data_IF_210929757541
#
_entry.id   IF_210929757541
#
_cell.length_a   1.000
_cell.length_b   1.000
_cell.length_c   1.000
_cell.angle_alpha   90.00
_cell.angle_beta   90.00
_cell.angle_gamma   90.00
#
_symmetry.space_group_name_H-M   'P 1'
#
loop_
_entity.id
_entity.type
_entity.pdbx_description
1 polymer ?
#
# COMPACT_ATOMS: atom_id res chain seq x y z
N UNK A 1 19.48 9.82 11.89
CA UNK A 1 18.82 11.16 12.17
C UNK A 1 19.59 12.14 12.92
N UNK A 2 19.37 12.98 12.72
CA UNK A 2 20.26 14.28 14.00
C UNK A 2 19.26 14.21 14.48
N UNK A 3 19.16 14.47 16.03
CA UNK A 3 18.10 14.54 16.86
C UNK A 3 17.64 15.53 16.97
N UNK A 4 17.61 16.84 17.09
CA UNK A 4 16.66 17.55 16.44
C UNK A 4 15.55 17.57 15.75
N UNK A 5 15.97 16.89 14.77
CA UNK A 5 14.17 15.86 14.15
C UNK A 5 13.79 14.92 13.98
N UNK A 6 14.12 14.15 14.92
CA UNK A 6 13.69 12.95 16.07
C UNK A 6 12.33 13.35 16.52
N UNK A 7 12.74 14.83 17.16
CA UNK A 7 11.59 15.47 18.01
C UNK A 7 10.41 16.45 17.42
N UNK A 8 10.72 16.35 16.22
CA UNK A 8 9.47 16.61 15.20
C UNK A 8 8.68 15.78 14.85
N UNK A 9 9.30 14.69 14.69
CA UNK A 9 8.20 13.68 14.45
C UNK A 9 7.44 12.47 15.68
N UNK A 10 6.82 12.53 16.39
CA UNK A 10 6.34 12.10 17.59
C UNK A 10 5.58 11.22 17.07
N UNK A 11 5.55 10.98 15.88
CA UNK A 11 4.61 9.68 15.80
C UNK A 11 5.67 9.02 14.41
N UNK A 12 6.16 7.73 14.31
CA UNK A 12 6.49 7.08 13.58
C UNK A 12 5.84 5.73 13.08
N UNK A 13 5.68 5.45 12.04
CA UNK A 13 4.92 3.72 11.74
C UNK A 13 5.91 3.17 11.10
N UNK A 14 5.84 1.85 10.81
CA UNK A 14 7.25 1.27 10.23
C UNK A 14 5.91 0.31 9.40
N UNK A 15 5.71 0.37 8.26
CA UNK A 15 5.32 -0.54 7.16
C UNK A 15 5.59 -1.76 7.44
N UNK A 16 5.25 -2.49 6.92
CA UNK A 16 6.24 -3.95 6.56
C UNK A 16 5.69 -4.02 5.10
N UNK A 17 6.65 -5.19 4.21
CA UNK A 17 6.46 -5.44 2.76
C UNK A 17 5.14 -6.29 2.54
N UNK A 18 4.76 -6.45 1.63
CA UNK A 18 3.47 -7.41 1.50
C UNK A 18 3.97 -8.74 0.85
N UNK A 19 3.02 -9.52 1.43
CA UNK A 19 3.61 -11.01 0.87
C UNK A 19 2.87 -11.25 -0.25
N UNK A 20 3.05 -12.73 -0.81
CA UNK A 20 2.17 -12.70 -1.90
C UNK A 20 0.98 -12.90 -2.00
N UNK A 21 -0.12 -13.30 -0.77
CA UNK A 21 -0.95 -13.48 -0.75
C UNK A 21 -1.95 -11.69 -0.75
N UNK A 22 -1.38 -11.13 0.33
CA UNK A 22 -1.38 -9.36 0.07
C UNK A 22 -1.47 -8.80 -0.87
N UNK A 23 -0.31 -9.19 -1.59
CA UNK A 23 -0.28 -8.23 -3.35
C UNK A 23 -1.51 -8.96 -3.86
N UNK A 24 -1.94 -10.48 -4.13
CA UNK A 24 -3.39 -10.34 -4.56
C UNK A 24 -4.35 -9.96 -4.38
N UNK A 25 -4.55 -10.04 -2.62
CA UNK A 25 -5.70 -8.99 -2.54
C UNK A 25 -5.99 -7.25 -2.76
N UNK A 26 -4.51 -6.98 -2.70
CA UNK A 26 -4.42 -5.59 -3.39
C UNK A 26 -4.80 -5.69 -4.71
N UNK A 27 -4.77 -6.01 -5.85
CA UNK A 27 -4.92 -6.33 -7.09
C UNK A 27 -6.56 -6.97 -6.97
N UNK A 28 -6.94 -7.37 -6.57
CA UNK A 28 -8.35 -8.52 -6.68
C UNK A 28 -9.76 -7.56 -5.84
N UNK A 29 -9.20 -7.15 -4.77
CA UNK A 29 -10.44 -6.71 -3.85
C UNK A 29 -10.60 -5.36 -4.12
N UNK A 30 -9.97 -4.51 -4.07
CA UNK A 30 -9.83 -2.95 -3.96
C UNK A 30 -11.00 -2.73 -5.23
N UNK A 31 -12.11 -1.50 -4.72
CA UNK A 31 -13.03 -1.02 -5.39
C UNK A 31 -12.11 -0.28 -7.57
N UNK A 32 -10.85 -0.14 -6.83
CA UNK A 32 -10.22 0.22 -8.03
C UNK A 32 -8.48 -0.74 -8.39
N UNK A 33 -8.78 -2.49 -7.91
CA UNK A 33 -7.84 -2.80 -8.42
C UNK A 33 -7.45 -3.27 -9.92
N UNK A 34 -6.37 -3.60 -9.98
CA UNK A 34 -6.27 -3.70 -11.19
C UNK A 34 -6.70 -4.48 -12.05
N UNK A 35 -7.03 -5.69 -11.66
CA UNK A 35 -8.05 -7.01 -12.25
C UNK A 35 -9.37 -6.10 -12.89
N UNK A 36 -10.19 -5.17 -11.57
CA UNK A 36 -11.51 -4.42 -12.45
C UNK A 36 -11.14 -3.25 -13.38
N UNK A 37 -9.72 -2.63 -13.08
CA UNK A 37 -9.74 -1.75 -14.13
C UNK A 37 -9.90 -2.72 -15.57
N UNK A 38 -8.64 -3.72 -15.49
CA UNK A 38 -8.85 -4.26 -16.96
C UNK A 38 -9.83 -5.27 -17.71
N UNK A 39 -11.24 -5.63 -16.28
CA UNK A 39 -12.06 -6.21 -16.51
C UNK A 39 -12.87 -5.08 -17.26
N UNK A 40 -12.90 -3.56 -16.64
CA UNK A 40 -13.70 -2.13 -17.54
C UNK A 40 -12.85 -2.36 -18.93
N UNK A 41 -11.94 -2.30 -18.90
CA UNK A 41 -10.98 -1.64 -20.49
C UNK A 41 -11.11 -2.46 -21.28
N UNK A 42 -11.27 -4.34 -21.22
CA UNK A 42 -11.37 -5.05 -21.95
C UNK A 42 -13.25 -5.45 -22.24
N UNK A 43 -13.95 -4.72 -22.34
CA UNK A 43 -15.21 -4.41 -22.27
C UNK A 43 -15.59 -3.49 -23.32
#
# INVERSE_FOLDING_TARGET
MMPEFIGRFPLLVITTGLSKDELVQAFTEPKNGLVRQYQMLLR
#
